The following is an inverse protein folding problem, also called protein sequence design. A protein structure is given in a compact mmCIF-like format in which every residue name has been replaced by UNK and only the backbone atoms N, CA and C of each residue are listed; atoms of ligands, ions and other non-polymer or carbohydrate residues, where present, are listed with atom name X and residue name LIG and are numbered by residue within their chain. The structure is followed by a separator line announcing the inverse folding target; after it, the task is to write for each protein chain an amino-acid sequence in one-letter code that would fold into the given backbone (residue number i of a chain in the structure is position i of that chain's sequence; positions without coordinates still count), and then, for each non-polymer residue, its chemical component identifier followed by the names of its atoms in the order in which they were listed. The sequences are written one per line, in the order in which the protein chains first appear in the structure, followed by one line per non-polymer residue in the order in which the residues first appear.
data_IF_645699940602
#
_entry.id   IF_645699940602
#
_cell.length_a   1.000
_cell.length_b   1.000
_cell.length_c   1.000
_cell.angle_alpha   90.00
_cell.angle_beta   90.00
_cell.angle_gamma   90.00
#
_symmetry.space_group_name_H-M   'P 1'
#
loop_
_entity.id
_entity.type
_entity.pdbx_description
1 polymer ?
#
# COMPACT_ATOMS: atom_id res chain seq x y z
N UNK A 1 2.95 5.30 1.09
CA UNK A 1 2.69 4.22 0.34
C UNK A 1 2.70 2.94 2.01
N UNK A 2 1.61 1.87 2.26
CA UNK A 2 1.74 0.90 3.09
C UNK A 2 2.39 -0.23 2.69
N UNK A 3 2.66 -1.10 3.78
CA UNK A 3 3.03 -2.59 3.14
C UNK A 3 2.45 -3.05 1.94
N UNK A 4 1.18 -3.23 2.27
CA UNK A 4 -0.05 -3.97 1.82
C UNK A 4 0.14 -3.28 -0.14
N UNK A 5 0.21 -1.87 -0.61
CA UNK A 5 0.39 -1.70 -1.56
C UNK A 5 1.43 -1.88 -2.50
N UNK A 6 2.97 -1.58 -1.47
CA UNK A 6 4.05 -2.32 -2.24
C UNK A 6 4.28 -3.67 -2.34
N UNK A 7 3.38 -4.61 -1.41
CA UNK A 7 3.52 -5.92 -1.53
C UNK A 7 2.87 -6.21 -2.84
N UNK A 8 1.47 -5.64 -3.07
CA UNK A 8 0.89 -5.40 -4.12
C UNK A 8 1.94 -5.14 -5.92
N UNK A 9 2.62 -4.20 -5.31
CA UNK A 9 3.62 -3.51 -6.66
C UNK A 9 4.63 -4.33 -6.45
N UNK A 10 5.08 -4.92 -5.40
CA UNK A 10 6.24 -6.35 -5.88
C UNK A 10 5.92 -7.29 -6.48
N UNK A 11 4.27 -7.93 -6.44
CA UNK A 11 3.82 -9.15 -6.94
C UNK A 11 3.80 -8.81 -8.34
N UNK A 12 3.23 -7.67 -8.66
CA UNK A 12 2.87 -7.48 -10.48
C UNK A 12 4.34 -6.58 -11.17
N UNK A 13 5.83 -6.30 -10.08
CA UNK A 13 6.55 -6.04 -10.56
C UNK A 13 8.21 -6.47 -9.89
N UNK A 14 8.13 -7.57 -9.85
CA UNK A 14 9.52 -7.84 -8.91
C UNK A 14 10.45 -7.49 -9.14
N UNK A 15 10.92 -6.61 -10.43
CA UNK A 15 12.03 -6.11 -10.67
C UNK A 15 12.38 -4.80 -9.61
N UNK A 16 11.28 -4.12 -9.21
CA UNK A 16 11.21 -3.31 -8.06
C UNK A 16 12.07 -3.57 -6.91
N UNK A 17 11.89 -4.59 -6.92
CA UNK A 17 12.36 -4.85 -5.40
C UNK A 17 14.27 -4.15 -5.28
N UNK A 18 14.87 -4.06 -6.13
CA UNK A 18 16.18 -3.40 -6.26
C UNK A 18 16.07 -1.91 -5.91
N UNK A 19 15.16 -1.59 -5.52
CA UNK A 19 14.40 0.10 -5.20
C UNK A 19 14.91 -0.42 -3.82
N UNK A 20 14.88 -1.26 -3.11
CA UNK A 20 14.69 -1.23 -1.43
C UNK A 20 15.66 -0.52 -0.93
N UNK A 21 16.01 0.00 0.00
CA UNK A 21 17.04 0.90 0.69
C UNK A 21 16.13 0.97 1.99
N UNK A 22 17.27 0.84 3.11
CA UNK A 22 17.08 1.33 4.72
C UNK A 22 16.86 2.86 4.87
N UNK A 23 15.22 2.53 5.60
CA UNK A 23 14.68 3.86 5.58
C UNK A 23 14.95 4.38 7.25
N UNK A 24 14.56 5.66 7.73
CA UNK A 24 14.73 6.15 8.67
C UNK A 24 13.06 5.24 9.57
N UNK A 25 13.11 5.87 10.82
CA UNK A 25 11.60 5.69 12.08
C UNK A 25 10.62 6.23 11.20
N UNK A 26 9.50 5.88 10.75
CA UNK A 26 8.23 6.56 9.74
C UNK A 26 7.92 7.67 11.24
N UNK A 27 7.50 8.89 10.46
CA UNK A 27 7.29 9.88 10.85
C UNK A 27 5.43 9.22 11.78
N UNK A 28 4.94 9.71 12.85
CA UNK A 28 3.77 8.88 13.72
C UNK A 28 2.56 9.49 12.52
N UNK A 29 1.38 8.67 12.03
CA UNK A 29 0.25 9.02 11.79
C UNK A 29 -0.79 10.29 12.28
N UNK A 30 -0.79 11.05 11.17
CA UNK A 30 -1.47 12.62 11.63
C UNK A 30 -2.26 12.62 10.53
N UNK A 31 -2.70 14.17 10.73
CA UNK A 31 -3.92 15.02 9.67
C UNK A 31 -2.70 15.39 8.64
N UNK A 32 -3.67 15.26 7.49
CA UNK A 32 -3.28 15.87 6.09
C UNK A 32 -4.13 17.21 5.54
N UNK A 33 -3.12 18.18 6.02
CA UNK A 33 -3.44 19.58 5.89
C UNK A 33 -2.54 19.81 4.27
N UNK A 34 -2.01 20.93 3.54
CA UNK A 34 -1.48 21.70 2.65
C UNK A 34 -0.17 20.46 2.13
N UNK A 35 0.45 20.60 0.98
CA UNK A 35 1.58 19.84 0.97
C UNK A 35 2.45 20.51 1.17
N UNK A 36 2.67 21.63 1.56
CA UNK A 36 4.10 22.20 2.65
C UNK A 36 4.14 22.06 4.02
N UNK A 37 2.63 21.72 5.26
CA UNK A 37 2.66 21.00 6.23
C UNK A 37 2.92 19.23 5.72
N UNK A 38 2.30 18.87 5.14
CA UNK A 38 2.86 17.23 4.51
C UNK A 38 4.21 17.08 4.54
N UNK A 39 4.84 18.14 3.46
CA UNK A 39 6.33 17.52 3.50
C UNK A 39 7.17 17.75 4.95
N UNK A 40 6.75 18.59 5.81
CA UNK A 40 7.22 19.13 7.24
C UNK A 40 7.08 17.83 8.02
N UNK A 41 5.52 17.21 7.92
CA UNK A 41 5.65 16.34 8.77
C UNK A 41 6.20 15.23 8.33
N UNK A 42 6.16 14.79 6.70
CA UNK A 42 5.94 13.61 6.47
C UNK A 42 7.24 13.81 5.23
N UNK A 43 9.12 13.95 6.08
CA UNK A 43 9.97 14.06 4.89
C UNK A 43 10.32 13.21 3.65
N UNK A 44 10.25 12.08 4.10
CA UNK A 44 10.34 10.60 3.33
C UNK A 44 8.69 10.47 2.51
N UNK A 45 7.41 11.25 3.24
CA UNK A 45 6.56 10.63 2.42
C UNK A 45 5.82 9.52 3.16
N UNK A 46 6.83 8.84 4.19
CA UNK A 46 5.62 7.88 4.85
C UNK A 46 4.88 8.58 6.32
N UNK A 47 3.69 7.54 6.30
CA UNK A 47 2.78 8.16 7.26
C UNK A 47 2.60 6.68 8.26
N UNK A 48 3.50 6.91 9.35
CA UNK A 48 3.07 5.94 10.11
C UNK A 48 3.37 3.93 9.47
N UNK A 49 4.12 4.06 8.22
CA UNK A 49 4.03 3.31 7.46
C UNK A 49 5.61 2.59 7.64
N UNK A 50 6.06 1.43 7.56
CA UNK A 50 6.73 0.49 7.29
C UNK A 50 6.88 -0.56 6.03
N UNK A 51 7.33 0.23 4.81
CA UNK A 51 7.29 -0.71 3.62
C UNK A 51 8.42 -1.81 3.91
N UNK A 52 9.17 -2.13 4.62
CA UNK A 52 10.21 -2.92 4.77
C UNK A 52 9.54 -4.20 4.81
N UNK A 53 8.61 -4.42 5.40
CA UNK A 53 7.77 -5.77 5.99
C UNK A 53 6.95 -6.33 4.41
N UNK A 54 6.86 -5.47 3.61
CA UNK A 54 6.25 -6.03 2.27
C UNK A 54 7.01 -7.31 1.36
N UNK A 55 6.22 -8.07 1.46
CA UNK A 55 6.43 -9.52 0.28
C UNK A 55 6.00 -9.60 -0.60
N UNK A 56 6.49 -9.74 -1.91
CA UNK A 56 5.87 -10.13 -3.54
C UNK A 56 4.63 -11.59 -3.05
N UNK A 57 4.55 -12.39 -2.32
CA UNK A 57 4.38 -13.48 -1.77
C UNK A 57 2.57 -12.98 -1.05
N UNK A 58 2.76 -12.11 -0.12
CA UNK A 58 1.99 -11.00 0.59
C UNK A 58 1.34 -10.56 -0.40
N UNK A 59 1.73 -9.72 -1.74
CA UNK A 59 1.17 -9.23 -2.83
C UNK A 59 0.06 -10.20 -3.47
N UNK A 60 0.72 -11.30 -3.82
CA UNK A 60 -0.45 -12.00 -4.28
C UNK A 60 -1.56 -12.28 -3.89
N UNK A 61 -1.20 -12.98 -2.55
CA UNK A 61 -2.51 -13.41 -1.75
C UNK A 61 -3.41 -12.16 -1.76
N UNK A 62 -3.16 -10.90 -1.04
CA UNK A 62 -3.94 -9.67 -1.31
C UNK A 62 -4.71 -9.39 -2.73
N UNK A 63 -4.12 -9.60 -3.56
CA UNK A 63 -4.75 -9.25 -4.78
C UNK A 63 -5.35 -10.30 -5.53
N UNK A 64 -5.29 -11.85 -5.27
CA UNK A 64 -6.29 -12.44 -5.20
C UNK A 64 -7.87 -12.70 -4.46
N UNK A 65 -7.33 -12.34 -3.22
CA UNK A 65 -8.46 -11.80 -1.73
C UNK A 65 -9.65 -11.04 -2.38
N UNK A 66 -8.53 -9.73 -2.62
CA UNK A 66 -9.38 -8.35 -3.43
C UNK A 66 -10.58 -8.86 -4.37
N UNK A 67 -9.38 -9.16 -5.54
CA UNK A 67 -10.30 -9.84 -6.82
C UNK A 67 -11.63 -10.66 -6.68
N UNK A 68 -11.32 -11.69 -5.71
CA UNK A 68 -12.56 -12.45 -5.49
C UNK A 68 -13.78 -11.40 -4.67
N UNK A 69 -13.14 -11.31 -3.55
CA UNK A 69 -14.12 -10.14 -2.88
C UNK A 69 -14.66 -8.72 -3.99
N UNK A 70 -14.62 -8.27 -5.23
CA UNK A 70 -14.68 -7.09 -5.30
C UNK A 70 -15.48 -8.11 -6.53
N UNK A 71 -15.05 -8.85 -7.13
CA UNK A 71 -16.17 -9.54 -8.02
C UNK A 71 -17.23 -10.40 -7.26
N UNK A 72 -17.69 -10.70 -6.23
CA UNK A 72 -18.88 -11.17 -5.57
C UNK A 72 -19.81 -9.89 -5.03
N UNK A 73 -18.93 -8.80 -4.57
CA UNK A 73 -19.38 -7.39 -4.48
C UNK A 73 -20.07 -7.17 -5.93
N UNK A 74 -19.24 -6.48 -6.50
CA UNK A 74 -20.07 -6.13 -7.91
C UNK A 74 -21.26 -7.64 -8.35
N UNK A 75 -20.97 -8.71 -8.52
CA UNK A 75 -22.40 -9.64 -9.06
C UNK A 75 -23.45 -9.09 -8.02
N UNK A 76 -23.26 -9.35 -6.64
CA UNK A 76 -24.44 -8.56 -5.49
C UNK A 76 -24.74 -7.18 -5.88
N UNK A 77 -24.21 -5.63 -6.13
CA UNK A 77 -24.82 -5.03 -6.95
C UNK A 77 -25.77 -4.94 -7.83
N UNK A 78 -24.92 -5.90 -8.92
CA UNK A 78 -25.77 -6.19 -10.05
C UNK A 78 -27.21 -6.81 -10.22
N UNK A 79 -27.25 -7.51 -9.27
CA UNK A 79 -28.27 -8.17 -9.06
C UNK A 79 -29.69 -7.13 -7.87
N UNK A 80 -28.84 -6.46 -7.25
CA UNK A 80 -29.31 -5.70 -5.79
C UNK A 80 -31.11 -5.25 -7.35
N UNK A 81 -32.15 -4.98 -6.47
CA UNK A 81 -33.81 -4.76 -6.68
C UNK A 81 -33.60 -2.77 -6.95
#
# INVERSE_FOLDING_TARGET
ATPSEIALTLHLYPHLARKFRPLPEPAPVGPIHGWEDFRRRYPDGRMGSDPSLATAAAGKELLERAATALGEDLQRFLQAP
#
